data_IF_007738626767
#
_entry.id   IF_007738626767
#
_cell.length_a   1.000
_cell.length_b   1.000
_cell.length_c   1.000
_cell.angle_alpha   90.00
_cell.angle_beta   90.00
_cell.angle_gamma   90.00
#
_symmetry.space_group_name_H-M   'P 1'
#
loop_
_entity.id
_entity.type
_entity.pdbx_description
1 polymer ?
#
# COMPACT_ATOMS: atom_id res chain seq x y z
N UNK A 1 8.53 -18.38 12.93
CA UNK A 1 8.90 -18.85 11.69
C UNK A 1 8.52 -19.95 11.38
N UNK A 2 9.47 -21.12 11.84
CA UNK A 2 8.77 -22.52 11.86
C UNK A 2 7.71 -23.24 12.26
N UNK A 3 6.68 -21.88 13.14
CA UNK A 3 5.65 -22.56 12.92
C UNK A 3 4.54 -21.75 12.23
N UNK A 4 4.88 -20.98 11.06
CA UNK A 4 4.51 -20.20 10.26
C UNK A 4 4.37 -21.18 8.77
N UNK A 5 5.63 -21.70 9.30
CA UNK A 5 5.86 -22.57 7.81
C UNK A 5 5.37 -23.61 7.85
N UNK A 6 4.87 -24.63 9.29
CA UNK A 6 4.11 -25.72 9.40
C UNK A 6 2.60 -25.33 9.23
N UNK A 7 2.27 -24.44 9.15
CA UNK A 7 0.56 -23.82 9.31
C UNK A 7 0.43 -23.96 7.54
N UNK A 8 1.30 -23.12 7.34
CA UNK A 8 1.59 -22.56 5.11
C UNK A 8 1.12 -24.16 4.97
N UNK A 9 2.01 -25.29 4.81
CA UNK A 9 2.45 -26.15 4.91
C UNK A 9 1.25 -26.88 4.74
N UNK A 10 0.76 -26.69 6.08
CA UNK A 10 -1.03 -27.69 6.73
C UNK A 10 -1.87 -27.15 5.59
N UNK A 11 -1.78 -25.48 5.75
CA UNK A 11 -3.07 -25.04 4.78
C UNK A 11 -2.62 -25.47 3.42
N UNK A 12 -1.86 -25.48 2.51
CA UNK A 12 -1.66 -25.74 1.17
C UNK A 12 -1.79 -27.16 0.77
N UNK A 13 -1.48 -28.32 2.12
CA UNK A 13 -2.06 -29.28 2.17
C UNK A 13 -3.98 -29.70 2.06
N UNK A 14 -3.87 -28.68 2.78
CA UNK A 14 -6.03 -29.19 2.90
C UNK A 14 -6.39 -28.53 1.96
N UNK A 15 -5.79 -27.27 1.06
CA UNK A 15 -6.37 -26.63 0.30
C UNK A 15 -6.32 -27.66 -1.20
N UNK A 16 -5.15 -28.48 -1.21
CA UNK A 16 -5.01 -29.04 -2.74
C UNK A 16 -5.95 -29.13 -3.68
N UNK A 17 -5.90 -28.51 -4.67
CA UNK A 17 -6.89 -28.95 -5.99
C UNK A 17 -7.70 -27.71 -5.73
N UNK A 18 -7.97 -26.71 -5.18
CA UNK A 18 -8.62 -25.55 -4.91
C UNK A 18 -7.72 -24.33 -6.13
N UNK A 19 -8.64 -24.27 -6.84
CA UNK A 19 -7.90 -22.73 -7.35
C UNK A 19 -8.60 -21.80 -7.11
N UNK A 20 -7.74 -20.32 -7.17
CA UNK A 20 -7.82 -18.98 -7.27
C UNK A 20 -9.27 -19.06 -7.61
N UNK A 21 -10.21 -18.54 -7.43
CA UNK A 21 -11.42 -18.52 -7.93
C UNK A 21 -12.83 -19.44 -7.95
N UNK A 22 -12.06 -20.70 -7.03
CA UNK A 22 -12.94 -21.44 -6.02
C UNK A 22 -12.49 -21.51 -4.94
N UNK A 23 -13.54 -22.12 -4.19
CA UNK A 23 -13.51 -22.06 -2.59
C UNK A 23 -13.63 -23.02 -2.16
N UNK A 24 -12.49 -23.20 -0.89
CA UNK A 24 -12.79 -24.15 -0.01
C UNK A 24 -13.90 -24.05 0.84
N UNK A 25 -14.92 -25.97 0.94
CA UNK A 25 -15.53 -25.98 1.87
C UNK A 25 -14.85 -26.52 3.48
N UNK A 26 -14.88 -25.82 4.11
CA UNK A 26 -14.80 -26.17 5.28
C UNK A 26 -14.99 -26.42 6.51
N UNK A 27 -15.14 -27.63 6.93
CA UNK A 27 -16.31 -28.02 7.91
C UNK A 27 -15.97 -27.81 9.37
N UNK A 28 -17.10 -26.50 10.00
CA UNK A 28 -16.58 -25.59 11.24
C UNK A 28 -16.41 -27.09 12.48
N UNK A 29 -15.22 -26.80 13.12
CA UNK A 29 -14.75 -27.63 14.34
C UNK A 29 -13.48 -28.82 13.57
N UNK A 30 -13.70 -28.77 12.79
CA UNK A 30 -12.73 -29.97 12.55
C UNK A 30 -11.21 -29.42 12.30
N UNK A 31 -10.74 -30.41 12.18
CA UNK A 31 -9.24 -30.59 12.28
C UNK A 31 -9.11 -29.25 10.81
N UNK A 32 -9.33 -29.65 10.12
CA UNK A 32 -8.66 -28.36 9.05
C UNK A 32 -8.89 -27.08 9.68
N UNK A 33 -10.03 -27.10 10.11
CA UNK A 33 -10.96 -25.63 10.61
C UNK A 33 -10.01 -25.33 11.72
N UNK A 34 -9.48 -26.23 12.74
CA UNK A 34 -8.54 -25.58 13.44
C UNK A 34 -6.65 -25.38 12.96
N UNK A 35 -6.53 -25.74 12.25
CA UNK A 35 -5.28 -25.51 11.15
C UNK A 35 -5.82 -24.38 10.76
N UNK A 36 -6.31 -23.94 9.65
CA UNK A 36 -6.76 -22.94 8.97
C UNK A 36 -6.90 -21.67 10.07
N UNK A 37 -8.17 -21.88 11.32
CA UNK A 37 -8.08 -20.44 12.06
C UNK A 37 -6.76 -20.32 12.72
N UNK A 38 -5.89 -21.46 13.11
CA UNK A 38 -4.52 -20.89 13.69
C UNK A 38 -4.02 -20.40 13.05
N UNK A 39 -3.55 -20.41 11.42
CA UNK A 39 -2.74 -19.97 10.54
C UNK A 39 -3.46 -18.32 10.14
N UNK A 40 -4.68 -18.37 9.61
CA UNK A 40 -5.28 -17.53 9.96
C UNK A 40 -5.06 -16.10 11.21
N UNK A 41 -4.84 -16.42 11.95
CA UNK A 41 -5.05 -15.75 13.29
C UNK A 41 -3.12 -15.12 13.84
N UNK A 42 -2.35 -16.02 13.25
CA UNK A 42 -1.61 -16.15 13.43
C UNK A 42 -0.83 -15.02 12.13
N UNK A 43 -1.09 -14.55 10.91
CA UNK A 43 -0.88 -13.93 10.25
C UNK A 43 -1.70 -12.78 10.51
N UNK A 44 -3.03 -12.22 11.14
CA UNK A 44 -3.65 -11.11 12.10
C UNK A 44 -2.69 -11.09 12.45
N UNK A 45 -2.33 -11.52 14.01
CA UNK A 45 -1.59 -10.75 14.88
C UNK A 45 0.27 -10.58 14.17
N UNK A 46 0.87 -11.17 12.91
CA UNK A 46 1.43 -11.03 12.41
C UNK A 46 1.65 -9.32 11.74
N UNK A 47 0.43 -9.06 11.52
CA UNK A 47 0.51 -7.87 10.06
C UNK A 47 -0.25 -6.87 11.60
N UNK A 48 -0.57 -7.09 12.59
CA UNK A 48 -1.24 -6.27 13.25
C UNK A 48 0.40 -5.60 14.36
N UNK A 49 1.52 -6.33 14.39
CA UNK A 49 2.95 -6.16 14.95
C UNK A 49 3.57 -5.50 13.91
N UNK A 50 3.13 -5.90 12.42
CA UNK A 50 3.65 -4.79 11.50
C UNK A 50 3.41 -3.61 11.28
N UNK A 51 1.83 -3.71 11.48
CA UNK A 51 1.47 -1.85 11.67
C UNK A 51 1.70 -1.00 12.96
N UNK A 52 2.28 -1.28 13.92
CA UNK A 52 2.14 -1.17 15.02
C UNK A 52 3.97 -0.53 15.27
N UNK A 53 4.63 -1.32 14.27
CA UNK A 53 6.11 -1.29 13.96
C UNK A 53 6.49 0.15 13.44
N UNK A 54 7.87 0.56 13.47
CA UNK A 54 8.58 2.11 13.18
C UNK A 54 8.43 1.77 11.25
N UNK A 55 8.85 2.56 10.84
CA UNK A 55 8.66 2.72 9.40
C UNK A 55 9.82 1.98 9.02
N UNK A 56 11.19 2.26 9.39
CA UNK A 56 12.88 1.51 9.06
C UNK A 56 12.27 0.20 9.43
N UNK A 57 11.75 -0.28 10.70
CA UNK A 57 11.40 -1.37 11.01
C UNK A 57 10.60 -2.34 9.77
N UNK A 58 9.22 -1.21 9.42
CA UNK A 58 8.43 -2.34 8.22
C UNK A 58 9.51 -2.37 6.99
N UNK A 59 10.06 -1.73 6.68
CA UNK A 59 11.40 -1.98 5.19
C UNK A 59 11.70 -3.30 5.69
N UNK A 60 12.76 -3.12 6.64
CA UNK A 60 12.79 -4.83 7.24
C UNK A 60 11.78 -5.79 7.11
N UNK A 61 10.69 -6.14 7.78
CA UNK A 61 9.86 -6.84 7.84
C UNK A 61 9.21 -7.30 6.36
N UNK A 62 8.77 -6.09 5.61
CA UNK A 62 8.23 -6.42 4.11
C UNK A 62 9.07 -7.66 3.35
N UNK A 63 10.53 -7.25 3.73
CA UNK A 63 11.54 -8.26 2.89
C UNK A 63 11.54 -9.58 3.07
N UNK A 64 11.46 -9.58 4.77
CA UNK A 64 11.17 -11.00 5.36
C UNK A 64 9.77 -11.50 4.79
N UNK A 65 8.51 -10.81 5.32
CA UNK A 65 7.61 -11.45 4.62
C UNK A 65 7.24 -11.59 3.26
N UNK A 66 7.56 -11.44 2.27
CA UNK A 66 7.66 -11.40 0.79
C UNK A 66 6.93 -12.74 0.44
N UNK A 67 8.11 -13.43 0.83
CA UNK A 67 7.69 -15.12 0.59
C UNK A 67 6.33 -15.69 0.87
N UNK A 68 6.64 -15.41 2.44
CA UNK A 68 4.97 -15.78 2.61
C UNK A 68 3.84 -15.28 2.63
N UNK A 69 4.16 -14.40 2.23
CA UNK A 69 2.61 -13.51 1.46
C UNK A 69 2.19 -14.00 0.75
N UNK A 70 3.44 -14.45 -0.46
CA UNK A 70 2.71 -14.70 -1.44
C UNK A 70 2.00 -15.86 -1.65
N UNK A 71 2.02 -16.95 -0.80
CA UNK A 71 1.38 -18.12 -0.60
C UNK A 71 0.12 -17.82 0.05
N UNK A 72 0.34 -16.57 1.37
CA UNK A 72 -1.10 -16.28 1.90
C UNK A 72 -1.91 -15.76 1.64
N UNK A 73 -1.38 -14.57 0.32
CA UNK A 73 -2.62 -14.23 -0.61
C UNK A 73 -3.41 -15.38 -1.74
N UNK A 74 -2.82 -16.29 -2.13
CA UNK A 74 -3.01 -16.99 -2.68
C UNK A 74 -4.26 -18.12 -1.82
N UNK A 75 -3.70 -18.68 -0.41
CA UNK A 75 -4.72 -19.48 0.24
C UNK A 75 -5.85 -17.97 0.46
N UNK A 76 -5.80 -17.08 1.37
CA UNK A 76 -6.93 -15.67 1.43
C UNK A 76 -7.70 -16.09 0.03
N UNK A 77 -7.31 -15.80 -1.51
CA UNK A 77 -8.30 -16.17 -2.54
C UNK A 77 -8.90 -17.77 -2.64
N UNK A 78 -8.70 -18.14 -1.30
CA UNK A 78 -8.94 -19.94 -2.30
C UNK A 78 -10.44 -19.83 -0.61
N UNK A 79 -9.87 -19.30 0.01
CA UNK A 79 -10.68 -19.15 1.73
C UNK A 79 -11.94 -17.82 1.77
N UNK A 80 -12.12 -16.91 1.19
CA UNK A 80 -12.69 -15.98 1.08
C UNK A 80 -14.21 -16.16 -0.10
N UNK A 81 -15.30 -15.97 0.26
CA UNK A 81 -16.17 -16.34 -0.56
C UNK A 81 -16.34 -15.50 -1.66
N UNK A 82 -17.37 -15.91 -2.65
CA UNK A 82 -17.42 -15.18 -3.92
C UNK A 82 -18.44 -14.38 -3.81
N UNK A 83 -18.99 -13.94 -2.31
CA UNK A 83 -20.19 -13.06 -2.45
C UNK A 83 -19.50 -13.04 -0.60
N UNK A 84 -18.99 -11.95 0.09
CA UNK A 84 -18.69 -11.63 1.76
C UNK A 84 -19.97 -11.18 1.99
N UNK A 85 -20.85 -11.24 1.49
CA UNK A 85 -22.33 -10.29 2.18
C UNK A 85 -22.30 -10.36 3.76
N UNK A 86 -22.48 -9.78 4.92
CA UNK A 86 -22.68 -10.44 6.16
C UNK A 86 -23.86 -10.56 6.02
N UNK A 87 -24.24 -11.68 5.79
CA UNK A 87 -25.84 -11.99 6.94
C UNK A 87 -25.90 -11.53 8.45
N UNK A 88 -26.25 -10.30 8.80
CA UNK A 88 -26.96 -10.32 9.92
C UNK A 88 -27.77 -11.71 10.51
N UNK A 89 -27.22 -12.02 12.00
CA UNK A 89 -28.68 -12.72 13.09
C UNK A 89 -29.29 -11.95 13.42
N UNK A 90 -30.38 -11.62 12.68
CA UNK A 90 -31.75 -10.84 12.72
C UNK A 90 -32.07 -9.95 11.79
N UNK A 91 -33.51 -9.91 11.46
CA UNK A 91 -34.30 -8.99 10.50
C UNK A 91 -34.16 -7.73 11.20
N UNK A 92 -33.33 -6.61 11.20
CA UNK A 92 -33.61 -5.57 10.75
C UNK A 92 -34.17 -4.72 9.19
N UNK A 93 -34.36 -4.03 9.50
CA UNK A 93 -35.24 -2.90 7.91
C UNK A 93 -34.04 -2.46 7.43
N UNK A 94 -33.54 -2.75 5.62
CA UNK A 94 -32.73 -2.26 5.32
C UNK A 94 -32.04 -1.15 5.06
N UNK A 95 -31.23 -0.99 5.66
CA UNK A 95 -30.38 -0.30 5.30
C UNK A 95 -29.77 0.08 3.94
N UNK A 96 -29.57 1.10 2.95
CA UNK A 96 -29.56 0.65 1.74
C UNK A 96 -27.99 0.57 0.94
N UNK A 97 -27.30 0.11 2.40
CA UNK A 97 -26.14 -0.34 2.39
C UNK A 97 -25.64 -1.68 2.90
N UNK A 98 -25.69 -2.40 1.22
CA UNK A 98 -25.18 -3.89 1.81
C UNK A 98 -24.01 -3.92 2.54
N UNK A 99 -24.57 -4.51 3.96
CA UNK A 99 -22.79 -5.10 4.80
C UNK A 99 -22.55 -6.41 4.35
N UNK A 100 -20.95 -6.01 4.74
CA UNK A 100 -20.05 -7.20 4.20
C UNK A 100 -18.84 -7.49 5.17
N UNK A 101 -18.24 -8.56 4.87
CA UNK A 101 -17.61 -9.02 5.91
C UNK A 101 -16.03 -7.84 5.68
N UNK A 102 -16.13 -7.12 4.94
CA UNK A 102 -15.56 -5.85 4.89
C UNK A 102 -15.71 -4.51 6.11
N UNK A 103 -16.71 -4.31 5.59
CA UNK A 103 -17.70 -3.33 6.55
C UNK A 103 -18.20 -3.70 8.24
N UNK A 104 -18.13 -4.90 8.63
CA UNK A 104 -18.32 -5.39 9.92
C UNK A 104 -17.15 -5.96 10.94
N UNK A 105 -16.86 -6.02 12.05
CA UNK A 105 -16.06 -6.25 13.00
C UNK A 105 -16.26 -8.21 13.11
N UNK A 106 -15.12 -8.39 13.47
CA UNK A 106 -15.14 -10.19 12.92
C UNK A 106 -14.60 -10.14 14.77
N UNK A 107 -16.05 -10.20 15.96
CA UNK A 107 -15.48 -10.93 17.18
C UNK A 107 -15.46 -12.41 17.69
N UNK A 108 -14.62 -12.72 17.97
CA UNK A 108 -14.12 -13.84 18.13
C UNK A 108 -14.32 -14.30 19.49
N UNK A 109 -15.04 -15.46 20.07
CA UNK A 109 -15.52 -15.70 21.44
C UNK A 109 -15.07 -17.30 21.81
N UNK A 110 -14.22 -17.67 22.20
CA UNK A 110 -14.18 -19.14 22.77
C UNK A 110 -15.31 -19.70 22.93
N UNK A 111 -16.15 -19.40 23.63
CA UNK A 111 -17.80 -19.85 24.17
C UNK A 111 -19.06 -19.54 23.53
N UNK A 112 -18.99 -18.67 22.52
CA UNK A 112 -19.69 -18.85 21.20
C UNK A 112 -19.65 -19.50 19.89
N UNK A 113 -20.84 -20.42 19.39
CA UNK A 113 -20.88 -20.99 18.59
C UNK A 113 -21.18 -20.30 17.73
N UNK A 114 -22.54 -18.94 17.59
CA UNK A 114 -23.02 -18.08 16.87
C UNK A 114 -21.93 -17.75 15.91
N UNK A 115 -22.42 -18.08 14.53
CA UNK A 115 -21.69 -17.64 13.46
C UNK A 115 -20.39 -18.44 12.86
N UNK A 116 -20.23 -19.63 13.72
CA UNK A 116 -19.11 -20.30 13.08
C UNK A 116 -19.12 -21.08 11.94
N UNK A 117 -20.04 -20.83 11.05
CA UNK A 117 -19.84 -21.33 9.67
C UNK A 117 -19.17 -20.10 8.63
N UNK A 118 -19.12 -19.05 9.20
CA UNK A 118 -18.21 -17.67 8.58
C UNK A 118 -17.44 -17.48 8.96
N UNK A 119 -16.77 -17.85 10.25
CA UNK A 119 -15.96 -17.62 10.99
C UNK A 119 -14.51 -17.52 10.23
N UNK A 120 -14.00 -18.41 9.68
CA UNK A 120 -12.98 -18.66 9.06
C UNK A 120 -12.88 -17.40 7.88
N UNK A 121 -14.11 -17.95 6.89
CA UNK A 121 -14.30 -16.86 5.57
C UNK A 121 -14.04 -15.00 5.84
N UNK A 122 -14.84 -14.90 7.26
CA UNK A 122 -14.58 -13.38 7.65
C UNK A 122 -13.63 -13.08 7.90
N UNK A 123 -12.78 -13.73 8.75
CA UNK A 123 -11.07 -14.06 9.39
C UNK A 123 -10.91 -13.65 8.04
N UNK A 124 -10.99 -14.74 7.17
CA UNK A 124 -9.72 -14.22 5.50
C UNK A 124 -9.47 -13.05 4.84
N UNK A 125 -11.35 -12.61 5.47
CA UNK A 125 -11.53 -10.87 4.31
C UNK A 125 -11.06 -10.07 5.20
N UNK A 126 -10.41 -10.21 6.56
CA UNK A 126 -9.53 -9.28 7.86
C UNK A 126 -8.49 -9.21 7.57
N UNK A 127 -8.04 -10.61 7.38
CA UNK A 127 -6.45 -10.47 6.73
C UNK A 127 -5.75 -10.25 5.73
N UNK A 128 -6.80 -10.51 4.66
CA UNK A 128 -6.72 -9.53 2.88
C UNK A 128 -6.51 -8.20 3.36
N UNK A 129 -7.85 -7.74 4.21
CA UNK A 129 -7.86 -6.08 3.96
C UNK A 129 -6.76 -5.63 4.70
N UNK A 130 -5.98 -6.15 5.64
CA UNK A 130 -5.03 -5.78 6.66
C UNK A 130 -3.62 -5.99 5.75
N UNK A 131 -3.53 -6.98 4.86
CA UNK A 131 -2.39 -6.79 4.23
C UNK A 131 -2.57 -5.68 2.95
N UNK A 132 -3.96 -5.75 1.95
CA UNK A 132 -3.61 -4.67 1.29
C UNK A 132 -3.92 -3.17 1.76
N UNK A 133 -4.23 -3.23 3.22
CA UNK A 133 -4.09 -1.97 3.85
C UNK A 133 -2.27 -1.46 3.66
N UNK A 134 -1.93 -2.19 4.75
CA UNK A 134 -0.76 -2.15 5.36
C UNK A 134 0.49 -2.43 4.56
N UNK A 135 0.09 -3.29 3.87
CA UNK A 135 1.04 -3.73 3.02
C UNK A 135 1.03 -3.40 1.24
N UNK A 136 0.46 -2.28 0.84
CA UNK A 136 -0.53 -2.25 -0.43
C UNK A 136 0.56 -2.68 -1.83
N UNK A 137 1.69 -2.32 -1.97
CA UNK A 137 3.00 -2.37 -2.61
C UNK A 137 3.57 -3.31 -2.65
N UNK A 138 3.32 -4.19 -1.85
CA UNK A 138 4.03 -6.15 -2.12
C UNK A 138 2.45 -6.59 -2.53
N UNK A 139 1.48 -6.49 -2.11
CA UNK A 139 0.34 -6.67 -2.37
C UNK A 139 0.29 -6.67 -4.34
N UNK A 140 0.27 -5.31 -4.59
CA UNK A 140 0.94 -5.22 -5.76
C UNK A 140 1.28 -6.00 -6.63
N UNK A 141 3.24 -5.84 -6.37
CA UNK A 141 3.95 -7.12 -6.59
C UNK A 141 3.84 -7.99 -7.01
N UNK A 142 2.69 -8.61 -5.91
CA UNK A 142 2.11 -9.76 -6.12
C UNK A 142 1.20 -10.03 -7.27
N UNK A 143 0.14 -9.17 -6.91
CA UNK A 143 -0.93 -9.22 -8.12
C UNK A 143 -0.58 -9.37 -9.27
N UNK A 144 0.60 -8.05 -9.76
CA UNK A 144 1.18 -8.19 -11.38
C UNK A 144 2.03 -9.41 -11.49
N UNK A 145 2.38 -9.96 -10.89
CA UNK A 145 3.11 -11.23 -10.78
C UNK A 145 2.78 -12.62 -11.19
N UNK A 146 0.86 -12.56 -11.17
CA UNK A 146 0.48 -13.63 -11.11
C UNK A 146 -0.14 -13.55 -12.72
N UNK A 147 -0.44 -15.00 -13.13
CA UNK A 147 -1.01 -15.30 -14.35
C UNK A 147 -2.63 -14.41 -14.70
N UNK A 148 -3.11 -14.04 -16.10
CA UNK A 148 -4.11 -13.61 -16.18
C UNK A 148 -5.51 -13.63 -15.29
N UNK A 149 -5.53 -15.20 -15.38
CA UNK A 149 -6.83 -15.86 -14.34
C UNK A 149 -6.78 -15.03 -13.20
N UNK A 150 -5.91 -15.16 -12.38
CA UNK A 150 -5.31 -15.21 -11.01
C UNK A 150 -5.77 -13.43 -11.17
N UNK A 151 -4.77 -12.97 -11.70
CA UNK A 151 -5.22 -11.67 -11.61
C UNK A 151 -6.09 -10.82 -11.98
N UNK A 152 -6.98 -11.62 -12.28
CA UNK A 152 -8.37 -10.73 -13.11
C UNK A 152 -9.40 -11.36 -11.64
N UNK A 153 -9.04 -12.22 -11.21
CA UNK A 153 -10.34 -12.47 -10.05
C UNK A 153 -10.04 -11.85 -9.10
N UNK A 154 -8.61 -11.75 -8.21
CA UNK A 154 -8.17 -10.57 -7.58
C UNK A 154 -8.69 -9.26 -7.92
N UNK A 155 -8.40 -8.98 -9.18
CA UNK A 155 -9.08 -7.24 -9.80
C UNK A 155 -10.69 -7.14 -9.08
N UNK A 156 -11.21 -7.69 -9.94
CA UNK A 156 -13.01 -8.15 -9.90
C UNK A 156 -13.55 -8.17 -8.28
N UNK A 157 -12.79 -8.98 -7.61
CA UNK A 157 -12.99 -9.00 -6.00
C UNK A 157 -12.59 -8.07 -4.94
N UNK A 158 -11.38 -7.28 -5.49
CA UNK A 158 -11.05 -5.83 -4.20
C UNK A 158 -11.61 -4.84 -5.02
N UNK A 159 -12.24 -5.06 -6.47
CA UNK A 159 -12.56 -3.30 -7.06
C UNK A 159 -14.05 -3.10 -6.99
N UNK A 160 -14.36 -4.47 -6.38
CA UNK A 160 -16.51 -4.90 -5.75
C UNK A 160 -16.39 -4.42 -4.43
N UNK A 161 -15.56 -5.01 -3.71
CA UNK A 161 -15.66 -5.17 -2.16
C UNK A 161 -15.40 -4.23 -1.02
N UNK A 162 -13.89 -4.27 -1.46
CA UNK A 162 -12.43 -3.69 -0.55
C UNK A 162 -12.13 -2.28 -1.29
N UNK A 163 -12.13 -1.86 -2.42
CA UNK A 163 -12.02 -0.91 -3.35
C UNK A 163 -12.52 0.22 -2.28
N UNK A 164 -13.50 -0.13 -2.88
CA UNK A 164 -15.06 1.13 -1.88
C UNK A 164 -14.79 1.58 -0.42
N UNK A 165 -14.40 0.56 0.25
CA UNK A 165 -14.02 1.10 1.41
C UNK A 165 -12.68 1.41 1.78
N UNK A 166 -11.55 1.23 0.76
CA UNK A 166 -10.78 1.55 1.48
C UNK A 166 -10.34 3.19 1.03
N UNK A 167 -10.73 3.41 -0.64
CA UNK A 167 -10.94 4.65 -0.96
C UNK A 167 -11.55 5.81 -0.15
N UNK A 168 -12.76 5.10 0.57
CA UNK A 168 -13.77 5.91 1.15
C UNK A 168 -12.88 6.67 2.37
N UNK A 169 -11.96 5.34 3.15
CA UNK A 169 -11.19 5.57 4.21
C UNK A 169 -10.24 6.61 3.90
N UNK A 170 -9.71 6.25 3.09
CA UNK A 170 -8.15 7.17 2.38
C UNK A 170 -8.89 8.88 2.26
N UNK A 171 -9.99 9.15 1.54
CA UNK A 171 -10.17 10.40 1.55
C UNK A 171 -11.12 10.91 2.39
N UNK A 172 -11.16 10.37 3.38
CA UNK A 172 -11.70 10.59 4.29
C UNK A 172 -10.99 11.17 5.34
N UNK A 173 -9.64 10.28 5.67
CA UNK A 173 -8.89 10.72 6.65
C UNK A 173 -7.94 11.82 5.90
N UNK A 174 -8.32 12.29 4.57
CA UNK A 174 -7.59 13.45 4.08
C UNK A 174 -8.83 14.99 4.44
N UNK A 175 -9.74 14.55 4.35
CA UNK A 175 -10.97 15.42 4.84
C UNK A 175 -10.64 15.69 6.33
N UNK A 176 -10.87 14.48 7.22
CA UNK A 176 -10.43 14.62 8.69
C UNK A 176 -8.94 15.18 9.11
N UNK A 177 -8.22 15.32 8.18
CA UNK A 177 -6.78 16.34 9.12
C UNK A 177 -6.34 17.55 8.90
N UNK A 178 -6.33 18.04 10.38
CA UNK A 178 -6.20 18.80 11.05
C UNK A 178 -4.86 19.59 10.43
N UNK A 179 -3.79 18.60 10.23
CA UNK A 179 -2.72 18.78 9.49
C UNK A 179 -2.87 20.30 8.48
N UNK A 180 -2.45 21.70 8.73
CA UNK A 180 -2.33 22.95 8.48
C UNK A 180 -0.52 23.18 7.74
N UNK A 181 -1.03 23.29 6.22
CA UNK A 181 0.28 23.82 5.88
C UNK A 181 0.82 24.99 5.48
N UNK A 182 1.51 25.80 5.54
CA UNK A 182 1.50 27.10 4.90
C UNK A 182 1.73 27.07 3.57
N UNK A 183 1.20 27.78 2.94
CA UNK A 183 1.37 27.68 1.48
C UNK A 183 0.99 26.76 0.57
N UNK A 184 0.05 25.78 1.33
CA UNK A 184 -0.45 25.16 0.88
C UNK A 184 -2.01 24.47 1.19
N UNK A 185 -2.75 24.03 0.18
CA UNK A 185 -4.11 23.87 0.80
C UNK A 185 -4.26 22.25 0.23
N UNK A 186 -5.05 21.43 0.73
CA UNK A 186 -5.73 20.13 0.45
C UNK A 186 -6.89 20.19 0.66
N UNK A 187 -7.82 19.42 0.17
CA UNK A 187 -9.23 19.10 -0.20
C UNK A 187 -9.43 17.89 -1.39
N UNK A 188 -10.05 17.33 -0.44
CA UNK A 188 -10.82 15.95 -0.84
C UNK A 188 -12.24 16.03 -1.66
N UNK A 189 -12.19 15.47 -2.19
CA UNK A 189 -13.59 14.93 -3.45
C UNK A 189 -13.88 13.57 -3.21
N UNK A 190 -14.69 13.41 -2.33
CA UNK A 190 -15.46 11.83 -2.32
C UNK A 190 -15.68 11.06 -3.14
N UNK A 191 -16.79 12.09 -3.78
CA UNK A 191 -17.71 11.50 -5.09
C UNK A 191 -16.99 11.04 -6.17
N UNK A 192 -15.37 11.80 -6.70
CA UNK A 192 -14.42 11.42 -7.57
C UNK A 192 -13.56 10.88 -7.10
N UNK A 193 -13.12 10.36 -5.99
CA UNK A 193 -11.88 9.97 -5.57
C UNK A 193 -11.04 10.84 -5.56
N UNK A 194 -10.82 12.09 -5.51
CA UNK A 194 -10.07 12.67 -5.62
C UNK A 194 -9.44 13.59 -4.15
N UNK A 195 -8.03 13.83 -4.38
CA UNK A 195 -7.53 14.92 -3.57
C UNK A 195 -6.43 15.91 -4.48
N UNK A 196 -6.96 16.62 -3.92
CA UNK A 196 -6.76 18.20 -4.60
C UNK A 196 -5.57 18.53 -3.80
N UNK A 197 -4.48 19.23 -4.41
CA UNK A 197 -3.45 20.04 -3.15
C UNK A 197 -3.05 21.54 -4.07
N UNK A 198 -2.98 22.12 -3.66
CA UNK A 198 -2.91 23.69 -4.26
C UNK A 198 -1.45 24.23 -3.55
N UNK A 199 -0.45 24.77 -3.99
CA UNK A 199 0.59 26.11 -3.40
C UNK A 199 0.59 26.70 -4.02
N UNK A 200 0.65 27.70 -3.18
CA UNK A 200 1.05 29.18 -3.83
C UNK A 200 1.76 29.59 -2.63
N UNK A 201 3.11 29.95 -3.36
CA UNK A 201 3.98 30.90 -2.96
C UNK A 201 4.44 32.37 -3.77
N UNK A 202 4.31 33.74 -4.04
CA UNK A 202 4.51 34.70 -4.34
C UNK A 202 3.94 34.72 -5.98
N UNK A 203 4.66 34.80 -6.95
CA UNK A 203 3.90 33.70 -8.26
C UNK A 203 3.99 33.27 -8.79
N UNK A 204 4.48 31.78 -7.87
CA UNK A 204 4.26 30.56 -8.31
C UNK A 204 2.92 30.17 -7.47
N UNK A 205 2.24 29.28 -8.29
CA UNK A 205 1.21 28.55 -8.49
C UNK A 205 1.36 27.27 -9.03
N UNK A 206 0.58 25.96 -7.83
CA UNK A 206 0.98 24.43 -8.51
C UNK A 206 -0.34 24.19 -8.06
N UNK A 207 -1.34 23.45 -8.68
CA UNK A 207 -2.31 22.42 -8.33
C UNK A 207 -2.30 20.96 -9.05
N UNK A 208 -1.66 20.13 -7.74
CA UNK A 208 -2.15 18.96 -7.94
C UNK A 208 -3.90 17.81 -8.27
N UNK A 209 -3.69 16.93 -8.55
CA UNK A 209 -5.38 16.15 -8.24
C UNK A 209 -4.78 14.45 -8.59
N UNK A 210 -4.32 13.82 -7.26
CA UNK A 210 -4.37 12.65 -7.18
C UNK A 210 -5.53 12.14 -7.31
N UNK A 211 -6.36 10.67 -7.86
CA UNK A 211 -6.75 9.88 -8.39
C UNK A 211 -6.79 8.70 -7.95
N UNK A 212 -7.76 8.53 -7.08
CA UNK A 212 -7.68 6.57 -6.39
C UNK A 212 -8.29 6.12 -7.79
N UNK A 213 -7.85 4.94 -7.91
CA UNK A 213 -8.40 3.96 -9.32
C UNK A 213 -9.66 3.02 -8.56
N UNK A 214 -10.24 2.62 -9.72
CA UNK A 214 -11.72 1.69 -9.24
C UNK A 214 -11.61 0.84 -8.66
N UNK A 215 -10.00 0.31 -8.87
CA UNK A 215 -9.60 -1.22 -8.28
C UNK A 215 -8.77 -1.01 -6.73
N UNK A 216 -8.56 0.46 -6.17
CA UNK A 216 -7.25 0.57 -4.91
C UNK A 216 -7.75 -0.63 -4.25
N UNK A 217 -6.20 -0.46 -3.38
CA UNK A 217 -5.02 -0.17 -3.81
C UNK A 217 -4.23 -0.63 -4.99
N UNK A 218 -4.60 -2.09 -5.47
CA UNK A 218 -4.07 -2.45 -6.73
C UNK A 218 -3.79 -2.25 -8.15
N UNK A 219 -4.87 -1.13 -8.50
CA UNK A 219 -4.10 0.09 -9.40
C UNK A 219 -3.33 0.94 -9.42
N UNK A 220 -2.88 1.72 -10.20
CA UNK A 220 -2.08 2.65 -9.73
C UNK A 220 -2.56 4.12 -9.71
N UNK A 221 -2.44 4.74 -8.88
CA UNK A 221 -2.83 6.13 -8.07
C UNK A 221 -2.05 7.19 -9.39
N UNK A 222 -3.57 7.69 -10.31
CA UNK A 222 -3.08 8.74 -10.92
C UNK A 222 -2.60 10.23 -10.63
N UNK A 223 -1.70 10.63 -10.73
CA UNK A 223 -1.11 12.50 -10.37
C UNK A 223 -1.42 13.34 -11.60
N UNK A 224 -2.12 14.09 -11.42
CA UNK A 224 -2.38 15.01 -12.60
C UNK A 224 -2.14 16.22 -12.20
N UNK A 225 -1.41 17.33 -13.28
CA UNK A 225 -1.81 18.55 -13.58
C UNK A 225 -2.73 19.26 -13.41
N UNK A 226 -2.73 20.45 -12.27
CA UNK A 226 -4.10 21.12 -12.49
C UNK A 226 -3.63 22.35 -13.03
N UNK A 227 -3.84 23.42 -12.55
CA UNK A 227 -3.63 24.47 -12.59
C UNK A 227 -1.97 24.93 -12.63
N UNK A 228 -0.71 25.49 -13.19
CA UNK A 228 0.42 25.46 -12.85
C UNK A 228 0.98 26.86 -13.57
N UNK A 229 1.66 27.77 -12.93
CA UNK A 229 2.51 28.73 -13.26
C UNK A 229 3.93 28.82 -12.07
N UNK A 230 5.27 29.76 -13.00
CA UNK A 230 6.45 29.96 -12.05
C UNK A 230 6.65 28.45 -11.70
N UNK A 231 6.93 27.63 -12.83
CA UNK A 231 7.66 26.11 -12.40
C UNK A 231 8.04 25.73 -14.12
N UNK A 232 9.60 25.36 -13.84
CA UNK A 232 9.92 24.56 -15.36
C UNK A 232 9.53 23.53 -15.59
N UNK A 233 9.06 23.09 -16.72
CA UNK A 233 8.98 21.69 -17.20
C UNK A 233 9.45 20.51 -16.92
N UNK A 234 10.44 20.25 -17.15
CA UNK A 234 11.53 19.27 -16.36
C UNK A 234 11.61 19.30 -14.92
N UNK A 235 11.66 20.17 -13.66
CA UNK A 235 11.26 20.18 -12.54
C UNK A 235 9.77 20.29 -12.34
N UNK A 236 9.17 20.27 -12.72
CA UNK A 236 7.81 19.88 -12.95
C UNK A 236 7.56 18.10 -12.96
N UNK A 237 7.89 17.83 -14.28
CA UNK A 237 7.90 16.20 -14.35
C UNK A 237 8.91 15.17 -13.25
N UNK A 238 9.70 16.09 -12.79
CA UNK A 238 10.66 15.55 -11.67
C UNK A 238 9.74 15.18 -11.00
N UNK A 239 8.84 16.50 -10.03
CA UNK A 239 7.85 16.68 -8.90
C UNK A 239 6.99 15.42 -9.35
N UNK A 240 5.96 15.48 -10.16
CA UNK A 240 5.17 14.21 -10.53
C UNK A 240 5.76 13.18 -10.32
N UNK A 241 7.07 13.08 -11.08
CA UNK A 241 7.24 11.14 -11.28
C UNK A 241 7.13 11.01 -9.94
N UNK A 242 8.21 11.83 -8.85
CA UNK A 242 8.34 11.42 -7.36
C UNK A 242 7.43 11.36 -6.46
N UNK A 243 6.22 11.92 -6.44
CA UNK A 243 4.82 11.78 -5.50
C UNK A 243 4.41 10.47 -6.30
N UNK A 244 4.20 10.43 -7.30
CA UNK A 244 3.67 9.27 -8.39
C UNK A 244 4.53 7.84 -7.63
N UNK A 245 5.57 7.85 -7.59
CA UNK A 245 6.65 6.91 -7.12
C UNK A 245 6.34 6.28 -5.86
N UNK A 246 6.49 7.57 -4.71
CA UNK A 246 5.86 7.13 -3.43
C UNK A 246 4.90 7.02 -3.27
N UNK A 247 3.62 7.52 -3.92
CA UNK A 247 2.04 6.97 -3.84
C UNK A 247 1.70 5.53 -3.98
N UNK A 248 2.57 4.75 -5.22
CA UNK A 248 2.34 3.52 -5.87
C UNK A 248 3.45 2.74 -4.96
N UNK A 249 4.74 2.85 -4.83
CA UNK A 249 5.60 1.89 -4.14
C UNK A 249 6.17 1.92 -2.89
N UNK A 250 5.43 3.51 -1.83
CA UNK A 250 5.81 3.40 -0.46
C UNK A 250 4.64 2.65 0.01
N UNK A 251 4.62 2.24 1.77
CA UNK A 251 3.43 1.75 2.21
C UNK A 251 2.97 3.04 3.04
N UNK A 252 2.47 4.19 2.68
CA UNK A 252 2.28 5.28 2.68
C UNK A 252 0.84 6.22 2.66
N UNK A 253 0.18 7.24 3.72
CA UNK A 253 -0.65 7.62 2.92
C UNK A 253 -0.81 8.75 1.81
N UNK A 254 -1.81 9.18 1.34
CA UNK A 254 -1.50 10.54 0.42
C UNK A 254 -1.53 11.67 1.45
N UNK A 255 -1.54 11.59 2.81
CA UNK A 255 -1.07 12.82 3.45
C UNK A 255 -0.17 12.81 3.45
N UNK A 256 0.94 11.69 3.75
CA UNK A 256 2.14 11.64 3.98
C UNK A 256 3.05 12.44 2.68
N UNK A 257 2.68 11.57 1.34
CA UNK A 257 2.98 11.41 0.40
C UNK A 257 2.75 13.22 -0.27
N UNK A 258 1.94 13.75 0.08
CA UNK A 258 1.83 15.37 -0.01
C UNK A 258 2.70 16.18 1.03
N UNK A 259 3.03 15.76 2.62
CA UNK A 259 3.69 16.55 3.28
C UNK A 259 5.01 16.50 2.79
N UNK A 260 5.20 15.22 1.99
CA UNK A 260 7.04 15.13 1.59
C UNK A 260 6.91 16.19 0.19
N UNK A 261 6.18 15.75 -0.28
CA UNK A 261 5.90 16.50 -1.59
C UNK A 261 6.01 17.95 -1.09
N UNK A 262 5.49 18.94 -0.86
CA UNK A 262 5.53 19.87 -0.30
C UNK A 262 6.94 20.21 0.41
N UNK A 263 7.54 19.84 1.42
CA UNK A 263 8.73 19.60 2.02
C UNK A 263 10.05 19.35 0.91
N UNK A 264 10.10 19.05 -0.40
CA UNK A 264 11.06 19.15 -0.92
C UNK A 264 10.53 19.91 -1.98
N UNK A 265 9.60 20.65 -2.00
CA UNK A 265 9.59 21.77 -3.15
C UNK A 265 9.79 22.89 -2.44
N UNK A 266 9.74 23.35 -1.22
CA UNK A 266 10.21 24.27 -0.45
C UNK A 266 11.60 23.99 -0.11
N UNK A 267 12.39 23.17 0.12
CA UNK A 267 13.72 22.97 0.19
C UNK A 267 14.31 23.32 -1.34
N UNK A 268 13.79 23.34 -2.14
CA UNK A 268 14.27 23.09 -3.36
C UNK A 268 14.15 25.05 -3.76
N UNK A 269 13.12 25.43 -3.35
CA UNK A 269 13.03 27.10 -3.45
C UNK A 269 13.78 27.37 -2.35
N UNK A 270 14.37 27.00 -0.81
CA UNK A 270 15.56 27.30 -0.16
C UNK A 270 17.25 27.25 -1.01
N UNK A 271 17.18 26.54 -2.03
CA UNK A 271 18.47 26.54 -3.28
C UNK A 271 19.02 25.00 -3.11
N UNK A 272 18.42 24.28 -2.60
CA UNK A 272 18.99 22.59 -2.61
C UNK A 272 18.77 21.87 -3.43
N UNK A 273 20.16 21.86 -3.64
CA UNK A 273 20.24 20.76 -4.81
C UNK A 273 19.34 19.25 -4.83
N UNK A 274 19.00 18.68 -5.92
CA UNK A 274 18.69 17.85 -6.32
C UNK A 274 18.78 16.21 -6.12
N UNK A 275 18.51 15.24 -5.70
CA UNK A 275 19.56 14.02 -5.96
C UNK A 275 19.31 13.55 -7.66
N UNK A 276 20.79 13.46 -8.10
CA UNK A 276 20.32 13.51 -9.52
C UNK A 276 20.33 11.62 -9.88
N UNK A 277 19.79 10.58 -8.71
CA UNK A 277 19.46 9.40 -9.28
C UNK A 277 17.75 9.48 -8.73
N UNK A 278 17.33 10.13 -7.79
CA UNK A 278 15.83 9.68 -7.26
C UNK A 278 15.14 11.53 -7.90
N UNK A 279 15.77 12.52 -8.30
CA UNK A 279 15.44 13.79 -8.33
C UNK A 279 14.90 14.58 -7.19
N UNK A 280 14.95 13.93 -5.88
CA UNK A 280 14.53 14.21 -4.72
C UNK A 280 15.41 14.99 -4.57
N UNK A 281 14.80 16.19 -3.62
CA UNK A 281 15.67 16.69 -2.30
C UNK A 281 15.43 16.07 -0.84
N UNK A 282 14.62 15.77 -0.77
CA UNK A 282 14.32 14.68 0.92
C UNK A 282 14.32 13.24 0.10
N UNK A 283 14.58 12.20 0.52
CA UNK A 283 14.58 11.05 0.41
C UNK A 283 13.13 10.24 0.53
N UNK A 284 13.10 9.73 0.20
CA UNK A 284 10.95 9.45 0.03
C UNK A 284 10.94 8.51 1.61
N UNK A 285 12.00 7.54 1.39
CA UNK A 285 11.96 6.60 3.02
C UNK A 285 12.62 6.49 4.05
N UNK A 286 14.29 7.48 4.03
CA UNK A 286 14.72 7.92 5.59
C UNK A 286 14.96 9.32 5.26
N UNK A 287 13.99 10.60 4.69
CA UNK A 287 14.37 11.67 4.23
C UNK A 287 15.29 12.24 5.01
N UNK A 288 16.31 11.60 4.43
CA UNK A 288 17.96 12.41 4.46
C UNK A 288 17.60 13.09 2.92
N UNK A 289 18.97 14.23 2.89
CA UNK A 289 19.85 15.71 2.23
C UNK A 289 20.71 14.31 1.18
N UNK A 290 20.82 15.31 0.10
CA UNK A 290 21.92 14.83 -1.08
C UNK A 290 22.85 15.17 -0.67
N UNK A 291 23.91 14.87 0.35
CA UNK A 291 25.04 14.98 1.16
C UNK A 291 26.58 14.74 0.11
N UNK A 292 26.03 13.61 -0.68
CA UNK A 292 27.27 13.11 -1.18
C UNK A 292 27.37 13.51 -2.12
N UNK A 293 28.08 14.40 -2.77
CA UNK A 293 29.02 14.96 -4.01
C UNK A 293 30.09 14.35 -4.96
N UNK A 294 29.75 13.71 -6.09
CA UNK A 294 31.06 13.88 -7.06
C UNK A 294 32.08 14.50 -6.74
N UNK A 295 33.18 14.10 -7.17
CA UNK A 295 34.34 14.82 -6.95
C UNK A 295 34.85 15.45 -8.62
N UNK A 296 34.20 14.90 -9.84
CA UNK A 296 34.71 15.08 -11.00
C UNK A 296 33.31 16.50 -11.07
N UNK A 297 32.28 15.73 -11.18
CA UNK A 297 30.89 16.76 -11.75
C UNK A 297 30.58 17.51 -11.03
N UNK A 298 30.84 17.22 -9.58
CA UNK A 298 30.19 17.86 -8.43
C UNK A 298 28.60 17.98 -8.13
N UNK A 299 28.09 17.18 -8.85
CA UNK A 299 26.75 16.70 -8.63
C UNK A 299 26.38 15.94 -7.06
N UNK A 300 24.84 16.02 -6.90
CA UNK A 300 24.59 15.52 -5.24
C UNK A 300 23.68 14.22 -5.60
N UNK A 301 24.36 13.41 -4.37
CA UNK A 301 23.35 11.63 -4.19
C UNK A 301 22.80 12.11 -3.05
N UNK A 302 21.99 10.95 -2.23
CA UNK A 302 21.60 10.40 -1.42
C UNK A 302 22.39 9.53 -1.46
N UNK A 303 22.68 9.28 -0.06
CA UNK A 303 23.38 7.79 0.66
C UNK A 303 22.86 6.94 -0.24
N UNK A 304 21.52 6.65 0.33
CA UNK A 304 20.80 5.14 -0.03
C UNK A 304 20.88 4.93 -1.73
N UNK A 305 20.55 5.70 -2.22
CA UNK A 305 20.31 5.81 -4.07
C UNK A 305 21.56 5.65 -4.17
N UNK A 306 22.89 6.27 -3.64
CA UNK A 306 24.07 5.91 -4.64
C UNK A 306 24.78 4.54 -4.55
N UNK A 307 24.01 4.13 -2.87
CA UNK A 307 25.02 2.78 -2.49
C UNK A 307 24.11 1.53 -3.15
N UNK A 308 22.45 2.12 -3.48
CA UNK A 308 21.93 1.05 -4.34
C UNK A 308 22.59 1.11 -5.67
N UNK A 309 22.67 2.13 -6.24
CA UNK A 309 23.68 2.11 -7.30
C UNK A 309 24.92 1.34 -7.41
N UNK A 310 25.56 1.29 -6.68
CA UNK A 310 26.94 0.93 -6.90
C UNK A 310 26.47 -0.98 -6.10
N UNK A 311 25.94 -1.03 -5.57
CA UNK A 311 25.62 -2.23 -5.20
C UNK A 311 24.93 -3.06 -6.61
N UNK A 312 24.02 -2.48 -7.44
CA UNK A 312 23.36 -2.81 -8.23
C UNK A 312 24.39 -2.81 -9.64
N UNK A 313 25.41 -1.75 -10.18
CA UNK A 313 26.50 -1.49 -11.07
C UNK A 313 27.27 -2.67 -10.90
N UNK A 314 27.58 -2.98 -9.54
CA UNK A 314 28.75 -3.59 -8.93
C UNK A 314 29.93 -3.19 -8.88
N UNK A 315 30.06 -1.35 -9.48
CA UNK A 315 31.10 -0.39 -9.46
C UNK A 315 30.90 1.10 -8.49
N UNK A 316 31.56 1.28 -8.41
CA UNK A 316 31.98 2.56 -7.58
C UNK A 316 32.01 3.65 -8.31
N UNK A 317 31.55 4.12 -9.28
CA UNK A 317 31.36 5.19 -10.54
C UNK A 317 30.03 5.78 -10.64
N UNK A 318 30.72 7.52 -10.86
CA UNK A 318 30.05 8.14 -10.49
C UNK A 318 28.37 7.92 -11.76
N UNK A 319 27.01 8.00 -11.47
CA UNK A 319 25.95 7.52 -12.37
C UNK A 319 25.89 8.23 -13.50
N UNK A 320 26.87 9.65 -13.44
CA UNK A 320 26.39 11.06 -14.42
C UNK A 320 27.99 11.25 -15.72
N UNK A 321 28.98 10.60 -14.60
CA UNK A 321 30.46 11.14 -15.47
C UNK A 321 31.11 9.90 -15.45
N UNK A 322 30.74 8.09 -14.79
CA UNK A 322 31.39 7.27 -15.04
C UNK A 322 32.76 7.16 -14.46
N UNK A 323 33.17 8.43 -13.63
CA UNK A 323 34.37 8.73 -12.98
C UNK A 323 34.15 7.72 -11.59
N UNK A 324 35.28 7.44 -11.18
CA UNK A 324 35.52 6.86 -9.80
C UNK A 324 35.02 7.75 -8.39
N UNK A 325 34.02 7.08 -8.17
CA UNK A 325 33.38 8.39 -7.08
C UNK A 325 34.19 8.89 -5.92
N UNK A 326 35.16 8.00 -5.36
CA UNK A 326 36.09 7.83 -4.13
C UNK A 326 37.48 8.14 -4.78
#
# INVERSE_FOLDING_TARGET
MTLLSTCEELCESIMVGVCVGEFAVVQPLSVEYSCILAYLLAWKLLLSFFKASPSHLRVQYSLYLKKSLHKLLLHLFRLMPENPAYVGQGAEPVSKETKTFFTESLSLDVNKSSGIQYELSHLACCVYYSAVQDLPAMVRLWWTSQEKRVSHTVDKFTGRYVSPVLSAQEISSVHASTQTFDSMTVKARSAAREVIATYSVDDIFIELVIQLPQNYPLGSITVESGRRVGVAVQQWRNWMLQLSTYLTHQNGSIMEGLVLWKNNVDKRFEGVEDCMICFSVIHGSNYSLPKKACRTCKKKFHSACLYKWFTSSNKSTCPLCRETFF
#
